data_IF_562648249253
#
_entry.id   IF_562648249253
#
_cell.length_a   1.000
_cell.length_b   1.000
_cell.length_c   1.000
_cell.angle_alpha   90.00
_cell.angle_beta   90.00
_cell.angle_gamma   90.00
#
_symmetry.space_group_name_H-M   'P 1'
#
loop_
_entity.id
_entity.type
_entity.pdbx_description
1 polymer ?
#
# COMPACT_ATOMS: atom_id res chain seq x y z
N UNK A 1 -0.27 -9.31 -16.88
CA UNK A 1 -0.39 -8.84 -15.77
C UNK A 1 1.28 -8.84 -15.23
N UNK A 2 1.91 -8.11 -15.51
CA UNK A 2 3.53 -8.34 -15.05
C UNK A 2 3.74 -8.05 -13.27
N UNK A 3 4.21 -9.04 -13.13
CA UNK A 3 4.39 -9.21 -11.35
C UNK A 3 5.28 -8.14 -10.88
N UNK A 4 5.39 -7.10 -10.03
CA UNK A 4 5.67 -6.54 -9.34
C UNK A 4 6.41 -7.06 -8.36
N UNK A 5 7.82 -7.17 -8.11
CA UNK A 5 8.74 -7.96 -7.46
C UNK A 5 9.45 -7.00 -6.69
N UNK A 6 9.86 -5.51 -6.48
CA UNK A 6 10.41 -4.85 -5.99
C UNK A 6 9.62 -3.57 -5.61
N UNK A 7 9.58 -3.23 -4.62
CA UNK A 7 8.85 -1.39 -4.57
C UNK A 7 10.11 -0.96 -3.94
N UNK A 8 10.54 0.52 -4.47
CA UNK A 8 10.81 1.66 -3.71
C UNK A 8 9.42 2.42 -3.17
N UNK A 9 10.15 3.07 -1.67
CA UNK A 9 9.25 3.89 -0.98
C UNK A 9 10.26 4.92 -1.06
N UNK A 10 10.12 6.48 -0.76
CA UNK A 10 11.09 7.49 -1.28
C UNK A 10 10.31 8.69 -0.23
N UNK A 11 11.02 9.06 0.70
CA UNK A 11 10.24 10.12 1.68
C UNK A 11 11.54 10.82 2.02
N UNK A 12 10.93 12.01 2.24
CA UNK A 12 12.23 13.08 2.35
C UNK A 12 11.82 13.32 3.94
N UNK A 13 10.24 13.13 4.61
CA UNK A 13 10.77 13.07 5.96
C UNK A 13 10.13 11.91 6.87
N UNK A 14 10.97 10.92 7.48
CA UNK A 14 10.57 9.77 7.47
C UNK A 14 9.96 9.85 8.75
N UNK A 15 9.19 10.85 9.50
CA UNK A 15 8.02 10.50 10.23
C UNK A 15 6.69 10.13 9.55
N UNK A 16 6.11 10.04 8.29
CA UNK A 16 5.38 9.54 8.06
C UNK A 16 5.92 7.62 7.06
N UNK A 17 7.28 7.45 7.60
CA UNK A 17 7.30 6.28 6.96
C UNK A 17 6.52 4.86 7.56
N UNK A 18 6.51 4.98 8.36
CA UNK A 18 5.57 3.56 8.84
C UNK A 18 4.01 3.58 8.52
N UNK A 19 3.31 4.88 8.40
CA UNK A 19 2.09 5.07 7.92
C UNK A 19 1.88 4.53 6.65
N UNK A 20 2.93 4.72 5.60
CA UNK A 20 3.04 4.41 3.88
C UNK A 20 3.58 3.11 3.63
N UNK A 21 4.70 2.57 4.65
CA UNK A 21 5.00 1.39 4.23
C UNK A 21 3.96 0.31 4.96
N UNK A 22 3.23 0.63 5.57
CA UNK A 22 2.28 -0.56 6.19
C UNK A 22 1.14 -0.71 5.06
N UNK A 23 0.80 0.93 4.21
CA UNK A 23 -0.29 1.10 3.32
C UNK A 23 0.07 0.24 2.22
N UNK A 24 1.40 0.72 1.78
CA UNK A 24 2.01 -0.44 0.58
C UNK A 24 2.18 -1.62 1.04
N UNK A 25 2.80 -2.02 1.43
CA UNK A 25 2.30 -3.49 2.16
C UNK A 25 1.00 -3.94 1.89
N UNK A 26 0.32 -3.64 2.61
CA UNK A 26 -1.11 -3.79 2.75
C UNK A 26 -1.68 -3.80 0.71
N UNK A 27 -1.63 -3.18 0.11
CA UNK A 27 -1.44 -3.60 -1.01
C UNK A 27 -1.05 -4.82 -2.28
N UNK A 28 0.58 -4.54 -1.57
CA UNK A 28 1.51 -5.54 -2.03
C UNK A 28 1.85 -6.35 -1.06
N UNK A 29 1.87 -7.33 -0.69
CA UNK A 29 2.08 -8.17 0.43
C UNK A 29 2.78 -9.26 -0.36
N UNK A 30 4.11 -10.07 0.69
CA UNK A 30 4.64 -10.80 0.33
C UNK A 30 6.43 -9.94 -1.22
N UNK A 31 6.13 -8.96 -1.30
CA UNK A 31 6.81 -8.08 -2.10
C UNK A 31 8.25 -7.39 -1.21
N UNK A 32 9.19 -7.47 -2.04
CA UNK A 32 10.49 -6.59 -1.55
C UNK A 32 9.79 -5.07 -1.44
N UNK A 33 10.14 -4.38 -0.21
CA UNK A 33 9.62 -3.23 0.05
C UNK A 33 11.05 -2.59 1.17
N UNK A 34 11.46 -1.59 0.09
CA UNK A 34 12.84 -0.73 0.61
C UNK A 34 12.36 0.91 0.85
N UNK A 35 12.60 1.33 1.70
CA UNK A 35 12.24 2.92 1.99
C UNK A 35 14.02 3.27 1.99
N UNK A 36 14.28 5.04 1.11
CA UNK A 36 15.06 5.54 0.67
C UNK A 36 15.07 6.75 0.84
N UNK A 37 15.62 7.83 1.19
CA UNK A 37 16.20 9.09 1.51
C UNK A 37 15.82 9.67 -0.13
N UNK A 38 15.79 10.94 -0.80
CA UNK A 38 15.56 11.25 -1.89
C UNK A 38 17.04 11.79 -2.25
N UNK A 39 17.37 11.15 -3.43
CA UNK A 39 18.32 10.63 -4.44
C UNK A 39 19.22 9.94 -4.36
N UNK A 40 18.91 8.95 -3.41
CA UNK A 40 19.23 7.69 -3.20
C UNK A 40 19.60 6.78 -4.54
N UNK A 41 20.47 6.11 -5.02
CA UNK A 41 20.71 5.72 -6.68
C UNK A 41 20.37 4.29 -6.50
N UNK A 42 20.02 3.48 -5.32
CA UNK A 42 19.00 2.39 -5.32
C UNK A 42 17.83 2.04 -5.66
N UNK A 43 16.84 3.12 -6.27
CA UNK A 43 15.26 3.07 -7.19
C UNK A 43 15.55 2.53 -8.30
N UNK A 44 16.55 2.45 -8.89
CA UNK A 44 16.86 1.98 -10.54
C UNK A 44 16.18 0.80 -10.87
N UNK A 45 16.40 -0.01 -9.47
CA UNK A 45 15.96 -2.18 -9.65
C UNK A 45 14.34 -1.92 -9.31
N UNK A 46 13.74 -0.70 -8.73
CA UNK A 46 11.88 -0.83 -8.39
C UNK A 46 11.12 -1.00 -9.58
N UNK A 47 10.18 -1.65 -9.52
CA UNK A 47 9.16 -2.02 -10.39
C UNK A 47 8.28 -1.22 -9.95
N UNK A 48 7.58 -0.71 -9.08
CA UNK A 48 7.44 0.00 -8.23
C UNK A 48 7.82 1.81 -7.17
N UNK A 49 7.93 2.88 -7.68
CA UNK A 49 7.83 3.47 -6.69
C UNK A 49 7.25 3.95 -6.10
N UNK A 50 7.24 4.63 -5.19
CA UNK A 50 5.88 5.17 -4.20
C UNK A 50 6.84 6.89 -3.58
N UNK A 51 6.94 8.24 -4.19
CA UNK A 51 6.92 8.96 -3.66
C UNK A 51 6.21 9.56 -2.75
N UNK A 52 6.79 10.43 -1.67
CA UNK A 52 5.57 11.50 -0.67
C UNK A 52 6.91 12.37 -0.26
N UNK A 53 7.00 13.62 -0.80
CA UNK A 53 7.52 14.56 -0.68
C UNK A 53 6.61 15.33 0.26
N UNK A 54 6.96 16.07 1.60
CA UNK A 54 6.15 16.80 2.62
C UNK A 54 6.95 18.07 2.21
N UNK A 55 6.06 19.47 2.23
CA UNK A 55 7.19 20.72 2.22
C UNK A 55 5.83 21.62 3.26
N UNK A 56 6.30 22.74 3.46
CA UNK A 56 5.43 23.66 4.50
C UNK A 56 4.17 24.16 4.24
N UNK A 57 4.28 23.76 2.77
CA UNK A 57 2.81 24.40 1.75
C UNK A 57 2.11 23.17 0.84
N UNK A 58 2.64 22.24 0.86
CA UNK A 58 2.17 21.33 0.24
C UNK A 58 2.95 20.15 0.43
N UNK A 59 1.97 18.81 -0.11
CA UNK A 59 2.66 17.61 -0.21
C UNK A 59 2.53 17.18 -2.00
N UNK A 60 3.48 16.33 -2.52
CA UNK A 60 3.46 15.86 -3.52
C UNK A 60 3.66 14.28 -3.46
N UNK A 61 2.80 13.72 -3.96
CA UNK A 61 2.92 12.12 -3.95
C UNK A 61 2.88 11.54 -5.22
N UNK A 62 3.65 10.93 -5.84
CA UNK A 62 4.02 10.21 -6.89
C UNK A 62 3.92 8.39 -7.02
N UNK A 63 3.05 7.56 -7.63
CA UNK A 63 3.79 6.53 -8.23
C UNK A 63 3.98 6.43 -10.00
N UNK A 64 5.48 6.02 -9.50
CA UNK A 64 6.03 5.56 -10.65
C UNK A 64 6.31 4.33 -11.13
N UNK A 65 6.12 3.65 -12.43
CA UNK A 65 6.25 2.68 -12.55
C UNK A 65 7.93 2.39 -14.23
N UNK A 66 9.06 2.20 -13.57
CA UNK A 66 10.00 2.69 -14.51
C UNK A 66 9.61 1.54 -15.83
N UNK A 67 8.61 1.99 -16.60
CA UNK A 67 8.65 0.92 -17.88
C UNK A 67 7.82 1.66 -18.79
N UNK A 68 8.62 1.85 -20.31
CA UNK A 68 8.68 2.13 -21.36
C UNK A 68 6.97 2.67 -21.26
N UNK A 69 5.93 1.90 -21.25
CA UNK A 69 4.24 1.83 -21.19
C UNK A 69 3.61 2.47 -20.15
N UNK A 70 4.08 2.68 -18.92
CA UNK A 70 3.60 2.50 -17.73
C UNK A 70 3.24 4.66 -17.67
N UNK A 71 1.87 4.22 -17.07
CA UNK A 71 1.54 5.60 -16.48
C UNK A 71 1.95 6.25 -15.70
N UNK A 72 2.74 7.14 -15.38
CA UNK A 72 3.18 7.79 -13.99
C UNK A 72 1.79 8.11 -13.42
N UNK A 73 1.66 8.38 -12.56
CA UNK A 73 0.23 9.11 -11.29
C UNK A 73 1.21 9.81 -10.56
N UNK A 74 0.90 11.49 -10.48
CA UNK A 74 1.45 12.21 -9.16
C UNK A 74 -0.17 12.77 -9.25
N UNK A 75 -0.27 13.41 -7.08
CA UNK A 75 -0.92 14.48 -6.76
C UNK A 75 0.01 15.78 -5.88
N UNK A 76 -0.30 16.47 -6.58
CA UNK A 76 -0.43 17.57 -5.78
C UNK A 76 -1.22 18.59 -4.45
N UNK A 77 -1.24 18.53 -3.02
CA UNK A 77 -1.64 18.74 -2.01
C UNK A 77 -1.46 19.78 -1.54
N UNK A 78 -2.20 20.85 -1.49
CA UNK A 78 -2.07 22.36 -0.67
C UNK A 78 -2.20 22.09 0.72
N UNK A 79 -1.73 22.68 1.49
CA UNK A 79 -1.52 22.17 2.80
C UNK A 79 -1.96 23.71 3.30
N UNK A 80 -2.99 23.55 4.23
CA UNK A 80 -3.41 25.16 4.72
C UNK A 80 -1.93 25.63 5.90
N UNK A 81 -1.96 26.63 6.19
CA UNK A 81 -0.99 27.32 6.84
C UNK A 81 -1.21 26.55 8.29
N UNK A 82 0.45 26.13 8.98
CA UNK A 82 0.21 25.67 9.85
C UNK A 82 -0.63 23.83 10.21
N UNK A 83 -0.86 23.63 9.67
CA UNK A 83 -1.04 22.23 9.39
C UNK A 83 -0.29 21.42 10.01
N UNK A 84 -0.96 20.90 11.49
CA UNK A 84 -0.69 19.97 12.05
C UNK A 84 0.15 18.12 11.86
N UNK A 85 0.94 17.82 12.29
CA UNK A 85 0.89 16.48 11.92
C UNK A 85 0.00 15.69 11.40
N UNK A 86 -0.99 15.68 12.27
CA UNK A 86 -2.32 14.36 12.21
C UNK A 86 -2.77 15.05 10.72
N UNK A 87 -3.05 16.26 10.18
CA UNK A 87 -3.57 16.64 8.81
C UNK A 87 -3.34 16.20 7.90
N UNK A 88 -1.09 16.49 7.63
CA UNK A 88 -0.52 16.08 6.90
C UNK A 88 -0.49 14.79 6.69
N UNK A 89 -0.48 13.76 7.47
CA UNK A 89 -0.35 11.87 7.95
C UNK A 89 -1.70 11.72 7.38
N UNK A 90 -3.03 12.73 7.67
CA UNK A 90 -3.89 11.93 7.08
C UNK A 90 -4.16 12.24 5.44
N UNK A 91 -3.44 13.37 5.24
CA UNK A 91 -3.74 14.07 3.08
C UNK A 91 -3.07 12.60 2.92
N UNK A 92 -1.79 12.37 3.40
CA UNK A 92 -0.81 11.48 2.99
C UNK A 92 -1.70 10.42 2.60
N UNK A 93 -2.00 9.35 3.87
CA UNK A 93 -2.67 8.15 3.95
C UNK A 93 -4.00 7.99 2.64
N UNK A 94 -4.46 8.68 2.71
CA UNK A 94 -5.59 8.99 2.04
C UNK A 94 -5.60 9.05 0.29
N UNK A 95 -4.43 10.28 -0.13
CA UNK A 95 -4.70 10.16 -1.32
C UNK A 95 -3.64 9.11 -1.80
N UNK A 96 -2.58 8.57 -0.76
CA UNK A 96 -1.62 7.52 -1.65
C UNK A 96 -2.64 6.11 -1.53
N UNK A 97 -3.87 6.14 -0.66
CA UNK A 97 -4.34 4.86 -1.05
C UNK A 97 -5.43 4.80 -1.75
N UNK A 98 -5.99 5.89 -2.64
CA UNK A 98 -6.88 6.24 -3.58
C UNK A 98 -6.02 5.97 -5.01
N UNK A 99 -4.51 6.76 -4.62
CA UNK A 99 -3.76 5.97 -5.77
C UNK A 99 -2.65 4.95 -6.03
N UNK A 100 -3.11 3.95 -4.73
CA UNK A 100 -2.86 2.70 -5.05
C UNK A 100 -3.84 1.34 -4.91
N UNK A 101 -4.94 2.11 -4.67
CA UNK A 101 -6.36 0.73 -5.00
C UNK A 101 -6.27 0.98 -6.73
N UNK A 102 -6.57 2.56 -7.27
CA UNK A 102 -6.62 2.84 -8.60
C UNK A 102 -5.20 2.03 -9.55
N UNK A 103 -4.29 2.07 -9.02
CA UNK A 103 -3.35 1.60 -9.78
C UNK A 103 -3.43 -0.83 -9.53
N UNK A 104 -3.89 -0.80 -8.54
CA UNK A 104 -3.74 -2.19 -8.41
C UNK A 104 -5.22 -2.93 -8.65
N UNK A 105 -6.15 -1.71 -8.58
CA UNK A 105 -7.59 -2.13 -9.02
C UNK A 105 -7.96 -3.01 -7.43
N UNK A 106 -7.37 -3.05 -6.05
CA UNK A 106 -7.88 -3.84 -5.29
C UNK A 106 -8.51 -3.00 -4.22
N UNK A 107 -9.50 -3.08 -3.66
CA UNK A 107 -10.13 -1.86 -2.65
C UNK A 107 -9.82 -3.50 -1.07
N UNK A 108 -9.37 -2.25 -0.05
CA UNK A 108 -8.79 -2.65 1.11
C UNK A 108 -10.05 -1.83 2.31
N UNK A 109 -10.43 -3.19 3.44
CA UNK A 109 -11.00 -2.10 4.58
C UNK A 109 -9.40 -1.20 5.09
N UNK A 110 -9.57 0.09 4.66
CA UNK A 110 -8.23 0.86 5.39
C UNK A 110 -8.80 1.61 6.70
N UNK A 111 -8.45 1.32 7.85
CA UNK A 111 -8.97 1.87 9.11
C UNK A 111 -8.76 3.02 9.56
N UNK A 112 -8.20 3.66 8.83
CA UNK A 112 -8.20 4.65 9.35
C UNK A 112 -9.52 5.65 8.86
N UNK A 113 -10.17 4.99 7.41
CA UNK A 113 -11.67 5.56 7.06
C UNK A 113 -12.82 4.30 7.51
N UNK A 114 -12.52 3.49 8.57
CA UNK A 114 -13.57 2.37 9.04
C UNK A 114 -13.08 1.82 10.37
N UNK A 115 -12.21 2.51 11.36
CA UNK A 115 -12.27 1.94 12.66
C UNK A 115 -11.51 0.57 12.60
N UNK A 116 -10.94 0.00 11.68
CA UNK A 116 -10.89 -1.52 11.31
C UNK A 116 -8.92 -1.67 11.13
N UNK A 117 -8.11 -1.88 12.16
CA UNK A 117 -6.60 -1.82 12.08
C UNK A 117 -6.38 -3.35 11.35
N UNK A 118 -5.51 -2.94 10.03
CA UNK A 118 -5.21 -3.67 9.15
C UNK A 118 -4.15 -5.13 9.87
N UNK A 119 -3.57 -5.00 11.13
CA UNK A 119 -3.06 -6.21 11.44
C UNK A 119 -4.30 -7.02 12.04
N UNK A 120 -5.55 -6.68 12.22
CA UNK A 120 -6.84 -7.23 12.67
C UNK A 120 -7.16 -8.21 11.26
N UNK A 121 -7.13 -7.08 10.15
CA UNK A 121 -7.93 -7.73 8.80
C UNK A 121 -6.59 -8.73 8.13
N UNK A 122 -5.21 -8.64 8.37
CA UNK A 122 -4.42 -9.49 8.02
C UNK A 122 -4.68 -10.84 8.08
N UNK A 123 -5.27 -10.73 9.85
CA UNK A 123 -5.05 -12.40 10.89
C UNK A 123 -6.43 -12.77 10.31
N UNK A 124 -7.21 -11.82 10.32
CA UNK A 124 -8.55 -12.64 9.59
C UNK A 124 -9.02 -12.96 8.60
N UNK A 125 -7.98 -12.57 7.07
CA UNK A 125 -7.86 -13.11 5.93
C UNK A 125 -6.75 -14.09 5.74
N UNK A 126 -6.24 -14.35 7.02
CA UNK A 126 -5.03 -15.78 7.05
C UNK A 126 -5.72 -16.37 7.52
N UNK A 127 -6.86 -16.39 8.78
CA UNK A 127 -8.10 -17.04 9.06
C UNK A 127 -8.88 -17.95 7.96
N UNK A 128 -9.32 -16.54 7.53
CA UNK A 128 -10.52 -17.09 6.24
C UNK A 128 -9.90 -18.09 5.37
N UNK A 129 -8.75 -17.78 5.00
CA UNK A 129 -8.00 -18.27 3.95
C UNK A 129 -7.22 -20.03 3.79
N UNK A 130 -8.02 -20.72 4.88
CA UNK A 130 -7.76 -21.92 5.48
C UNK A 130 -8.91 -22.87 5.03
N UNK A 131 -10.01 -22.05 4.36
CA UNK A 131 -10.93 -22.91 4.44
C UNK A 131 -11.83 -23.01 3.05
N UNK A 132 -10.29 -23.61 2.39
CA UNK A 132 -10.11 -24.10 0.84
C UNK A 132 -10.07 -25.19 0.42
N UNK A 133 -11.03 -26.33 0.69
CA UNK A 133 -11.22 -27.62 -0.10
C UNK A 133 -10.30 -28.67 -0.17
N UNK A 134 -10.69 -29.89 0.06
CA UNK A 134 -10.60 -31.17 0.01
C UNK A 134 -10.90 -32.48 0.63
N UNK A 135 -11.56 -33.06 0.59
CA UNK A 135 -11.53 -34.80 0.54
C UNK A 135 -13.36 -34.98 1.12
N UNK A 136 -14.00 -35.19 -0.03
CA UNK A 136 -14.52 -36.51 -0.89
C UNK A 136 -15.70 -37.35 0.03
N UNK A 137 -16.31 -38.01 -0.86
CA UNK A 137 -17.57 -38.91 -1.33
C UNK A 137 -16.98 -40.26 -0.69
N UNK A 138 -17.78 -40.51 0.07
CA UNK A 138 -17.74 -42.21 0.63
C UNK A 138 -18.80 -42.56 1.25
N UNK A 139 -20.39 -42.83 0.92
CA UNK A 139 -20.67 -43.91 0.51
C UNK A 139 -20.86 -44.80 1.79
N UNK A 140 -22.54 -44.71 2.43
CA UNK A 140 -22.90 -46.02 2.97
C UNK A 140 -22.38 -46.97 3.99
N UNK A 141 -23.27 -46.69 4.91
CA UNK A 141 -23.55 -48.26 5.72
C UNK A 141 -24.58 -47.85 6.77
N UNK A 142 -25.88 -48.90 6.85
CA UNK A 142 -27.01 -49.08 7.53
C UNK A 142 -26.69 -49.77 8.96
N UNK A 143 -27.02 -49.63 10.13
CA UNK A 143 -27.56 -50.93 11.06
C UNK A 143 -26.34 -50.27 12.18
N UNK A 144 -26.75 -50.44 13.54
CA UNK A 144 -28.02 -51.12 14.20
C UNK A 144 -28.62 -50.00 15.21
#
# INVERSE_FOLDING_TARGET
>A
MTRVSQIAIILNDRSYEYDIYTLVIAFFQGIRTQVFDPGEEHKADADLIVEAQVRQDKILLRLCQPRPDSSQRKRELILPPDAGRSIVKNLIKRNLYEMLRDLSGKELPWGNLTGIRPVKLAMQLLADGSAGGRDQVQNRMQAQ
#
